data_IF_124609966310
#
_entry.id   IF_124609966310
#
_cell.length_a   1.000
_cell.length_b   1.000
_cell.length_c   1.000
_cell.angle_alpha   90.00
_cell.angle_beta   90.00
_cell.angle_gamma   90.00
#
_symmetry.space_group_name_H-M   'P 1'
#
loop_
_entity.id
_entity.type
_entity.pdbx_description
1 polymer ?
#
# COMPACT_ATOMS: atom_id res chain seq x y z
N UNK A 1 8.57 11.21 15.07
CA UNK A 1 8.90 10.90 13.03
C UNK A 1 7.73 9.59 13.11
N UNK A 2 7.20 10.12 12.00
CA UNK A 2 6.59 8.81 11.33
C UNK A 2 6.72 8.30 10.06
N UNK A 3 7.35 7.20 10.15
CA UNK A 3 7.79 6.00 9.16
C UNK A 3 6.79 5.89 8.17
N UNK A 4 6.81 5.61 6.99
CA UNK A 4 5.83 5.13 5.96
C UNK A 4 6.71 4.18 4.88
N UNK A 5 6.66 2.82 5.27
CA UNK A 5 6.98 2.07 4.14
C UNK A 5 6.50 1.53 2.84
N UNK A 6 6.77 1.45 2.06
CA UNK A 6 5.70 0.62 0.72
C UNK A 6 6.07 -0.75 0.26
N UNK A 7 5.57 -1.41 -0.04
CA UNK A 7 5.58 -3.22 -0.50
C UNK A 7 5.40 -3.59 -1.32
N UNK A 8 5.34 -3.90 -2.48
CA UNK A 8 4.66 -4.53 -3.55
C UNK A 8 5.39 -6.21 -3.21
N UNK A 9 4.03 -7.49 -3.15
CA UNK A 9 3.95 -9.12 -3.19
C UNK A 9 4.80 -9.28 -4.49
N UNK A 10 4.83 -8.80 -5.64
CA UNK A 10 5.05 -9.55 -7.07
C UNK A 10 6.67 -9.78 -6.88
N UNK A 11 6.93 -10.71 -7.65
CA UNK A 11 8.71 -11.31 -7.75
C UNK A 11 9.25 -11.54 -5.90
N UNK A 12 8.39 -11.73 -5.31
CA UNK A 12 9.30 -11.80 -3.70
C UNK A 12 8.46 -13.15 -3.51
N UNK A 13 9.33 -14.33 -2.81
CA UNK A 13 8.92 -15.08 -1.93
C UNK A 13 7.97 -14.93 -0.67
N UNK A 14 7.36 -15.68 -0.08
CA UNK A 14 7.50 -15.39 1.19
C UNK A 14 8.38 -15.10 2.44
N UNK A 15 9.44 -15.68 2.32
CA UNK A 15 10.56 -15.23 3.15
C UNK A 15 11.24 -14.34 2.82
N UNK A 16 11.19 -13.60 1.84
CA UNK A 16 11.87 -12.48 1.29
C UNK A 16 10.78 -10.86 1.49
N UNK A 17 9.36 -11.56 1.97
CA UNK A 17 8.81 -10.23 2.00
C UNK A 17 8.43 -10.35 3.49
N UNK A 18 8.34 -11.37 3.90
CA UNK A 18 8.67 -11.48 5.69
C UNK A 18 10.15 -10.83 5.92
N UNK A 19 11.27 -10.95 5.59
CA UNK A 19 12.29 -10.69 5.85
C UNK A 19 12.20 -9.34 5.54
N UNK A 20 11.94 -8.23 4.22
CA UNK A 20 11.60 -7.23 4.22
C UNK A 20 10.98 -6.24 5.28
N UNK A 21 9.71 -7.00 5.56
CA UNK A 21 8.67 -6.39 6.73
C UNK A 21 9.56 -6.63 8.30
N UNK A 22 10.38 -7.40 8.44
CA UNK A 22 10.62 -7.66 10.00
C UNK A 22 12.03 -6.70 10.05
N UNK A 23 12.91 -6.92 9.00
CA UNK A 23 14.08 -5.80 9.08
C UNK A 23 13.88 -4.15 8.91
N UNK A 24 12.74 -3.71 8.51
CA UNK A 24 12.33 -2.53 8.61
C UNK A 24 11.48 -1.75 9.54
N UNK A 25 11.52 -3.12 10.67
CA UNK A 25 10.66 -2.97 11.63
C UNK A 25 9.18 -2.51 11.52
N UNK A 26 8.56 -3.30 10.62
CA UNK A 26 7.64 -2.74 9.83
C UNK A 26 6.48 -3.49 11.55
N UNK A 27 5.39 -2.43 12.09
CA UNK A 27 4.12 -2.65 13.04
C UNK A 27 2.76 -2.92 12.23
N UNK A 28 2.80 -2.73 11.39
CA UNK A 28 1.16 -2.58 10.50
C UNK A 28 1.74 -2.62 9.29
N UNK A 29 0.70 -3.65 8.23
CA UNK A 29 0.67 -3.52 7.16
C UNK A 29 -1.05 -3.27 6.69
N UNK A 30 -0.75 -1.74 5.91
CA UNK A 30 -2.07 -1.64 5.31
C UNK A 30 -2.25 -1.72 3.88
N UNK A 31 -3.30 -2.57 3.63
CA UNK A 31 -3.23 -3.35 2.34
C UNK A 31 -4.17 -2.21 1.74
N UNK A 32 -3.95 -1.60 0.72
CA UNK A 32 -4.28 -0.63 -0.23
C UNK A 32 -4.56 -1.38 -1.45
N UNK A 33 -5.12 -2.48 -1.73
CA UNK A 33 -5.77 -2.94 -3.08
C UNK A 33 -7.23 -3.07 -2.97
N UNK A 34 -7.75 -2.90 -3.75
CA UNK A 34 -9.05 -2.99 -4.72
C UNK A 34 -9.03 -4.49 -4.24
N UNK A 35 -8.49 -5.47 -4.95
CA UNK A 35 -8.87 -6.91 -4.68
C UNK A 35 -7.47 -7.08 -4.20
N UNK A 36 -8.08 -8.05 -2.96
CA UNK A 36 -7.23 -9.10 -2.59
C UNK A 36 -7.06 -10.27 -1.94
N UNK A 37 -8.52 -10.91 -2.89
CA UNK A 37 -8.69 -12.16 -2.64
C UNK A 37 -8.17 -12.99 -3.93
N UNK A 38 -7.52 -12.43 -4.80
CA UNK A 38 -6.70 -12.69 -5.86
C UNK A 38 -5.65 -14.44 -5.94
N UNK A 39 -5.90 -14.61 -6.32
CA UNK A 39 -5.25 -16.45 -6.30
C UNK A 39 -4.00 -16.40 -6.86
N UNK A 40 -3.34 -14.78 -7.72
CA UNK A 40 -2.03 -14.65 -8.48
C UNK A 40 -0.64 -15.05 -7.37
N UNK A 41 -1.17 -14.79 -6.04
CA UNK A 41 0.39 -14.88 -5.22
C UNK A 41 -0.38 -15.49 -4.02
N UNK A 42 -0.26 -17.26 -3.68
CA UNK A 42 -0.98 -17.51 -2.65
C UNK A 42 -0.49 -16.86 -1.35
N UNK A 43 0.60 -16.53 -1.03
CA UNK A 43 0.42 -16.09 0.27
C UNK A 43 -0.30 -14.70 0.06
N UNK A 44 -0.46 -13.60 -0.93
CA UNK A 44 -0.86 -12.42 -0.53
C UNK A 44 -2.28 -12.76 -0.29
N UNK A 45 -2.78 -13.60 -0.72
CA UNK A 45 -4.49 -13.40 -0.65
C UNK A 45 -4.76 -13.09 1.27
N UNK A 46 -5.94 -12.09 1.27
CA UNK A 46 -6.20 -11.46 2.06
C UNK A 46 -6.01 -12.46 3.52
N UNK A 47 -7.13 -13.53 3.45
CA UNK A 47 -6.71 -14.66 4.60
C UNK A 47 -5.41 -15.57 5.05
N UNK A 48 -5.18 -15.51 3.83
CA UNK A 48 -3.46 -16.14 4.57
C UNK A 48 -2.24 -14.84 4.94
N UNK A 49 -2.02 -14.01 3.97
CA UNK A 49 -1.56 -12.70 4.52
C UNK A 49 -2.21 -12.28 5.99
N UNK A 50 -3.07 -12.20 6.22
CA UNK A 50 -3.61 -11.35 8.20
C UNK A 50 -3.01 -12.56 8.80
N UNK A 51 -3.16 -14.17 8.32
CA UNK A 51 -3.05 -15.25 9.61
C UNK A 51 -1.17 -15.01 9.69
N UNK A 52 -0.45 -15.11 8.60
CA UNK A 52 1.06 -15.08 8.19
C UNK A 52 1.72 -13.86 8.91
N UNK A 53 0.56 -12.65 8.64
CA UNK A 53 1.20 -11.43 9.57
C UNK A 53 0.89 -11.49 10.80
N UNK A 54 -0.17 -11.95 11.47
CA UNK A 54 -0.27 -12.28 13.03
C UNK A 54 0.98 -12.88 13.71
N UNK A 55 0.75 -14.04 12.71
CA UNK A 55 2.35 -15.00 13.52
C UNK A 55 3.40 -14.45 13.46
N UNK A 56 3.90 -13.37 12.67
CA UNK A 56 5.05 -12.81 12.91
C UNK A 56 5.02 -11.25 13.74
N UNK A 57 4.05 -10.93 14.17
CA UNK A 57 3.85 -9.70 15.07
C UNK A 57 3.37 -8.40 14.51
N UNK A 58 2.72 -8.74 13.32
CA UNK A 58 2.43 -7.61 12.44
C UNK A 58 0.91 -7.69 12.24
N UNK A 59 0.62 -6.66 13.15
CA UNK A 59 -0.52 -6.20 12.38
C UNK A 59 -1.39 -5.85 10.90
N UNK A 60 -2.79 -6.10 10.56
CA UNK A 60 -2.77 -5.99 9.63
C UNK A 60 -4.07 -5.55 8.93
N UNK A 61 -4.78 -4.17 8.15
CA UNK A 61 -5.52 -3.71 8.03
C UNK A 61 -5.69 -3.74 6.60
N UNK A 62 -7.12 -4.13 6.15
CA UNK A 62 -7.56 -3.76 4.80
C UNK A 62 -8.62 -2.32 4.04
N UNK A 63 -7.89 -1.26 3.41
CA UNK A 63 -8.58 -0.02 3.14
C UNK A 63 -8.67 -0.14 1.71
N UNK A 64 -9.86 -0.80 1.09
CA UNK A 64 -9.94 -0.71 -0.44
C UNK A 64 -10.69 0.69 -0.88
N UNK A 65 -10.67 1.46 0.41
CA UNK A 65 -11.33 2.99 0.18
C UNK A 65 -10.23 3.27 -0.77
N UNK A 66 -8.29 3.01 -0.48
CA UNK A 66 -7.36 3.85 -0.64
C UNK A 66 -7.17 3.42 -1.87
N UNK A 67 -7.66 2.33 -2.48
CA UNK A 67 -7.57 2.06 -3.89
C UNK A 67 -7.92 2.80 -4.72
N UNK A 68 -7.30 2.29 -6.21
CA UNK A 68 -7.50 3.31 -7.35
C UNK A 68 -8.93 2.75 -7.37
N UNK A 69 -9.89 3.53 -8.24
CA UNK A 69 -10.90 2.40 -8.80
C UNK A 69 -11.21 1.51 -9.71
N UNK A 70 -11.65 0.62 -10.18
CA UNK A 70 -11.69 -0.35 -10.99
C UNK A 70 -11.65 -0.29 -12.54
N UNK A 71 -12.29 1.10 -12.70
CA UNK A 71 -12.17 1.50 -14.25
C UNK A 71 -10.88 2.45 -14.27
N UNK A 72 -10.49 3.04 -13.44
CA UNK A 72 -9.24 3.85 -13.54
C UNK A 72 -7.87 2.56 -13.54
N UNK A 73 -7.78 1.88 -13.01
CA UNK A 73 -6.82 0.53 -12.89
C UNK A 73 -6.90 0.13 -14.73
N UNK A 74 -7.97 0.11 -15.10
CA UNK A 74 -8.54 -1.10 -15.85
C UNK A 74 -7.84 -0.05 -17.13
N UNK A 75 -8.53 1.32 -17.46
CA UNK A 75 -8.01 1.99 -18.16
C UNK A 75 -6.42 2.26 -17.96
N UNK A 76 -5.97 2.39 -16.99
CA UNK A 76 -4.27 2.62 -17.63
C UNK A 76 -3.45 0.91 -17.72
N UNK A 77 -4.12 0.60 -17.43
CA UNK A 77 -3.34 -1.27 -17.70
C UNK A 77 -3.91 -1.35 -19.29
N UNK A 78 -5.24 -1.31 -19.88
CA UNK A 78 -5.33 -1.34 -20.91
C UNK A 78 -5.23 0.14 -21.72
N UNK A 79 -4.65 0.60 -21.54
CA UNK A 79 -3.53 1.62 -22.58
C UNK A 79 -4.16 2.95 -22.46
N UNK A 80 -5.36 2.82 -22.04
CA UNK A 80 -6.53 4.04 -22.35
C UNK A 80 -6.11 5.76 -21.85
N UNK A 81 -5.46 5.37 -21.15
CA UNK A 81 -4.56 6.44 -20.04
C UNK A 81 -3.61 6.61 -19.80
N UNK A 82 -2.83 7.34 -20.21
CA UNK A 82 -1.46 7.70 -19.51
C UNK A 82 -1.16 7.36 -18.03
N UNK A 83 -0.27 6.85 -17.42
CA UNK A 83 0.72 7.26 -16.62
C UNK A 83 0.02 8.76 -15.86
N UNK A 84 0.65 9.72 -16.27
CA UNK A 84 0.39 10.58 -15.74
C UNK A 84 -1.23 11.64 -15.84
N UNK A 85 -1.90 10.86 -16.28
CA UNK A 85 -3.37 10.87 -16.47
C UNK A 85 -3.82 10.39 -15.23
N UNK A 86 -3.14 9.07 -14.93
CA UNK A 86 -3.68 8.06 -13.72
C UNK A 86 -3.68 8.50 -12.49
N UNK A 87 -1.98 8.81 -12.57
CA UNK A 87 -1.40 9.46 -11.34
C UNK A 87 -2.35 11.47 -10.74
N UNK A 88 -3.01 12.10 -12.09
CA UNK A 88 -3.63 13.37 -11.61
C UNK A 88 -5.01 13.04 -11.34
N UNK A 89 -6.09 11.59 -11.74
CA UNK A 89 -6.98 11.05 -11.38
C UNK A 89 -6.78 10.60 -9.65
N UNK A 90 -6.10 9.78 -9.70
CA UNK A 90 -6.21 9.09 -8.16
C UNK A 90 -5.96 10.20 -7.31
N UNK A 91 -4.16 11.19 -7.72
CA UNK A 91 -4.48 11.88 -6.07
C UNK A 91 -5.46 13.42 -6.15
N UNK A 92 -6.28 13.43 -7.20
CA UNK A 92 -7.57 14.17 -7.32
C UNK A 92 -9.03 13.16 -6.31
N UNK A 93 -8.78 11.89 -6.21
CA UNK A 93 -9.53 10.84 -5.71
C UNK A 93 -8.97 10.92 -4.21
N UNK A 94 -7.99 10.81 -3.98
CA UNK A 94 -7.42 11.38 -2.86
C UNK A 94 -8.17 12.61 -1.76
N UNK A 95 -7.71 13.58 -2.55
CA UNK A 95 -8.23 14.83 -2.12
C UNK A 95 -9.54 14.64 -1.45
N UNK A 96 -10.53 14.02 -2.32
CA UNK A 96 -12.05 13.59 -2.13
C UNK A 96 -12.49 12.80 -0.90
N UNK A 97 -11.26 11.75 -1.06
CA UNK A 97 -11.35 10.21 -0.08
C UNK A 97 -11.41 11.03 1.50
N UNK A 98 -10.15 11.67 1.67
CA UNK A 98 -9.72 12.19 2.91
C UNK A 98 -8.93 10.97 3.63
N UNK A 99 -7.72 10.62 3.06
CA UNK A 99 -7.27 8.74 3.92
C UNK A 99 -6.92 8.72 4.97
N UNK A 100 -6.53 10.00 5.61
CA UNK A 100 -6.23 10.47 7.08
C UNK A 100 -7.62 10.34 7.83
N UNK A 101 -8.40 10.21 7.89
CA UNK A 101 -9.39 9.63 8.34
C UNK A 101 -10.09 7.86 8.44
N UNK A 102 -9.38 7.38 7.30
CA UNK A 102 -9.60 5.87 7.54
C UNK A 102 -7.94 5.68 8.08
N UNK A 103 -6.80 6.71 8.03
CA UNK A 103 -6.01 5.60 8.91
C UNK A 103 -5.01 6.87 9.51
N UNK A 104 -4.96 6.51 10.87
CA UNK A 104 -4.63 7.43 11.68
C UNK A 104 -3.13 7.32 11.67
N UNK A 105 -2.14 7.99 11.49
CA UNK A 105 -1.01 7.65 11.21
C UNK A 105 -0.26 8.36 12.67
N UNK A 106 -1.11 8.78 13.30
CA UNK A 106 -0.08 9.77 14.42
C UNK A 106 -0.03 8.81 15.69
N UNK A 107 -1.33 7.79 15.66
CA UNK A 107 -1.28 7.12 17.17
C UNK A 107 -0.79 5.56 16.49
N UNK A 108 0.10 5.43 15.27
CA UNK A 108 0.74 4.25 15.46
C UNK A 108 1.92 4.34 16.42
N UNK A 109 2.42 2.34 16.95
CA UNK A 109 3.36 2.22 17.67
C UNK A 109 4.50 2.30 16.62
N UNK A 110 4.85 2.27 15.82
CA UNK A 110 5.69 2.20 14.89
C UNK A 110 5.85 2.60 13.51
N UNK A 111 6.37 2.23 12.79
CA UNK A 111 6.32 1.88 10.90
C UNK A 111 5.05 1.56 10.34
N UNK A 112 4.63 1.55 9.88
CA UNK A 112 3.73 1.34 8.82
C UNK A 112 3.94 0.76 7.45
N UNK A 113 3.40 -0.02 6.51
CA UNK A 113 3.50 -0.21 5.25
C UNK A 113 2.77 -0.68 4.31
N UNK A 114 2.18 -0.06 3.68
CA UNK A 114 1.39 0.47 2.78
C UNK A 114 1.96 -1.19 1.64
N UNK A 115 1.37 -1.99 1.33
CA UNK A 115 0.84 -2.77 0.58
C UNK A 115 -0.09 -2.65 -0.98
N UNK A 116 0.63 -3.35 -1.93
CA UNK A 116 -0.06 -3.31 -3.38
C UNK A 116 0.42 -4.10 -4.09
N UNK A 117 0.20 -4.71 -5.49
CA UNK A 117 0.68 -6.20 -5.82
C UNK A 117 1.95 -5.46 -6.73
N UNK A 118 2.16 -4.45 -7.15
CA UNK A 118 3.19 -4.18 -8.37
C UNK A 118 4.50 -4.08 -7.65
N UNK A 119 6.16 -4.74 -8.16
CA UNK A 119 6.70 -4.91 -7.54
C UNK A 119 8.08 -3.37 -7.33
N UNK A 120 7.40 -2.47 -8.17
CA UNK A 120 7.84 -0.87 -8.24
C UNK A 120 7.31 0.13 -7.54
N UNK A 121 7.70 0.79 -6.94
CA UNK A 121 6.91 1.77 -6.30
C UNK A 121 6.37 2.99 -7.29
N UNK A 122 7.04 3.43 -8.83
CA UNK A 122 7.52 3.84 -9.73
C UNK A 122 6.43 4.30 -10.34
N UNK A 123 5.10 3.15 -10.93
CA UNK A 123 3.91 3.77 -11.36
C UNK A 123 3.03 2.88 -11.12
N UNK A 124 2.86 2.99 -9.26
CA UNK A 124 2.17 2.44 -8.66
C UNK A 124 1.63 3.11 -7.46
N UNK A 125 0.14 3.29 -7.12
CA UNK A 125 -0.59 4.35 -6.57
C UNK A 125 -0.23 4.10 -4.89
N UNK A 126 0.48 3.12 -4.60
CA UNK A 126 1.13 3.23 -3.13
C UNK A 126 1.92 4.35 -3.03
N UNK A 127 3.01 4.48 -4.18
CA UNK A 127 3.65 5.66 -3.75
C UNK A 127 3.19 6.71 -3.92
N UNK A 128 2.33 7.00 -4.91
CA UNK A 128 1.17 8.37 -4.72
C UNK A 128 0.46 8.76 -3.36
N UNK A 129 -0.02 7.48 -2.89
CA UNK A 129 -0.97 7.42 -1.37
C UNK A 129 0.01 7.79 -0.48
N UNK A 130 1.36 7.53 -0.33
CA UNK A 130 2.86 7.84 0.87
C UNK A 130 3.19 9.27 0.93
N UNK A 131 3.25 9.57 -0.78
CA UNK A 131 3.52 11.00 -0.97
C UNK A 131 2.47 11.79 -0.54
N UNK A 132 1.04 11.75 -0.84
CA UNK A 132 -0.03 12.47 0.03
C UNK A 132 -0.01 12.54 1.40
N UNK A 133 0.21 11.74 1.91
CA UNK A 133 0.32 11.46 3.86
C UNK A 133 1.56 12.36 4.06
N UNK A 134 2.89 12.46 3.10
CA UNK A 134 4.39 13.29 3.38
C UNK A 134 3.60 14.69 3.08
N UNK A 135 2.74 14.91 2.63
CA UNK A 135 2.54 16.60 1.76
C UNK A 135 1.77 17.05 3.10
N UNK A 136 0.65 16.46 3.72
CA UNK A 136 0.08 16.79 4.83
C UNK A 136 0.75 16.79 6.01
N UNK A 137 1.34 15.65 6.61
CA UNK A 137 2.07 15.84 8.15
C UNK A 137 3.69 15.69 7.20
N UNK A 138 3.94 16.61 7.81
CA UNK A 138 5.91 17.04 7.73
C UNK A 138 6.71 16.21 8.04
N UNK A 139 6.22 15.60 9.09
CA UNK A 139 7.08 14.45 9.74
C UNK A 139 7.18 13.26 9.25
N UNK A 140 6.19 13.15 8.16
CA UNK A 140 6.54 11.52 7.24
C UNK A 140 7.64 11.40 6.68
N UNK A 141 8.39 10.62 6.81
CA UNK A 141 9.49 10.03 6.27
C UNK A 141 8.96 8.51 5.41
N UNK A 142 9.13 8.25 3.99
CA UNK A 142 8.77 7.51 2.97
C UNK A 142 10.51 6.36 2.82
N UNK A 143 10.09 5.23 2.69
CA UNK A 143 10.79 4.05 2.49
C UNK A 143 10.10 2.90 1.29
N UNK A 144 10.94 2.41 0.63
CA UNK A 144 10.02 1.42 -0.83
C UNK A 144 11.13 0.70 -0.57
N UNK A 145 10.32 -0.89 0.39
CA UNK A 145 11.02 -1.71 0.59
C UNK A 145 11.09 -3.15 -0.50
#
# INVERSE_FOLDING_TARGET
>A
MITIYTIGFSKKNLKEFIARLKNAGVKKVIDVRLNNTSQLAGYAKKEDLEYILELVGIAYEHHPELAPTEDLMKGYKNGEITWQEYEKIYKDLLIQREPLKSVDLEEQEGPVCLLCAEDRPDRCHRRLLAEYFRDRLPEVEIGHL
#
